data_IF_880861694134
#
_entry.id   IF_880861694134
#
_cell.length_a   1.000
_cell.length_b   1.000
_cell.length_c   1.000
_cell.angle_alpha   90.00
_cell.angle_beta   90.00
_cell.angle_gamma   90.00
#
_symmetry.space_group_name_H-M   'P 1'
#
loop_
_entity.id
_entity.type
_entity.pdbx_description
1 polymer ?
#
# COMPACT_ATOMS: atom_id res chain seq x y z
N UNK A 1 -34.91 6.02 -1.86
CA UNK A 1 -34.76 6.06 -3.04
C UNK A 1 -32.94 5.35 -3.31
N UNK A 2 -32.72 4.50 -4.54
CA UNK A 2 -31.94 3.97 -4.77
C UNK A 2 -30.77 5.09 -5.90
N UNK A 3 -29.84 5.19 -5.98
CA UNK A 3 -29.03 5.44 -7.16
C UNK A 3 -28.72 4.64 -8.26
N UNK A 4 -29.59 4.44 -9.38
CA UNK A 4 -28.81 3.76 -10.26
C UNK A 4 -27.66 3.67 -10.43
N UNK A 5 -26.61 2.68 -10.67
CA UNK A 5 -25.43 2.65 -11.36
C UNK A 5 -24.83 3.64 -12.68
N UNK A 6 -26.40 3.64 -13.42
CA UNK A 6 -25.88 4.50 -14.27
C UNK A 6 -26.21 6.47 -13.95
N UNK A 7 -26.58 6.32 -12.90
CA UNK A 7 -26.48 7.34 -12.39
C UNK A 7 -25.30 7.78 -11.60
N UNK A 8 -24.54 7.08 -11.04
CA UNK A 8 -23.69 7.03 -10.40
C UNK A 8 -22.35 7.20 -11.54
N UNK A 9 -22.84 5.97 -12.61
CA UNK A 9 -21.48 6.20 -14.08
C UNK A 9 -21.14 8.16 -14.77
N UNK A 10 -21.77 9.04 -13.85
CA UNK A 10 -22.19 10.45 -14.53
C UNK A 10 -21.50 11.64 -13.77
N UNK A 11 -21.22 10.83 -12.51
CA UNK A 11 -20.80 11.83 -11.40
C UNK A 11 -19.31 11.46 -10.92
N UNK A 12 -18.85 9.92 -11.27
CA UNK A 12 -17.52 9.23 -10.89
C UNK A 12 -16.40 10.02 -11.97
N UNK A 13 -15.57 10.83 -11.25
CA UNK A 13 -14.29 11.08 -11.83
C UNK A 13 -13.43 10.09 -12.66
N UNK A 14 -13.48 8.69 -12.08
CA UNK A 14 -13.35 7.54 -12.95
C UNK A 14 -14.13 6.22 -12.70
N UNK A 15 -14.64 5.83 -13.95
CA UNK A 15 -15.51 5.03 -14.11
C UNK A 15 -15.29 3.80 -13.99
N UNK A 16 -14.81 2.78 -12.30
CA UNK A 16 -14.37 1.66 -12.36
C UNK A 16 -15.88 0.51 -12.76
N UNK A 17 -16.85 0.67 -13.67
CA UNK A 17 -17.82 -0.13 -13.34
C UNK A 17 -17.17 -1.68 -14.77
N UNK A 18 -16.46 -1.11 -15.32
CA UNK A 18 -15.85 -2.02 -16.45
C UNK A 18 -14.79 -3.41 -15.71
N UNK A 19 -14.42 -2.49 -14.12
CA UNK A 19 -13.62 -3.82 -13.18
C UNK A 19 -14.33 -3.97 -12.86
N UNK A 20 -15.37 -3.78 -12.60
CA UNK A 20 -16.85 -4.28 -11.28
C UNK A 20 -17.65 -5.57 -12.43
N UNK A 21 -18.11 -5.41 -13.33
CA UNK A 21 -18.22 -5.94 -14.41
C UNK A 21 -17.59 -7.46 -14.68
N UNK A 22 -16.25 -6.90 -14.73
CA UNK A 22 -15.11 -7.78 -14.76
C UNK A 22 -15.00 -9.12 -13.06
N UNK A 23 -15.18 -8.35 -11.94
CA UNK A 23 -15.32 -8.87 -10.89
C UNK A 23 -16.56 -9.89 -10.43
N UNK A 24 -17.50 -9.82 -11.91
CA UNK A 24 -18.17 -10.12 -11.58
C UNK A 24 -18.72 -11.40 -12.30
N UNK A 25 -18.03 -11.77 -13.19
CA UNK A 25 -17.79 -13.46 -13.44
C UNK A 25 -17.30 -14.38 -12.70
N UNK A 26 -17.86 -15.27 -13.24
CA UNK A 26 -17.12 -16.53 -12.34
C UNK A 26 -15.77 -17.28 -12.79
N UNK A 27 -15.30 -17.68 -11.58
CA UNK A 27 -14.26 -17.94 -11.65
C UNK A 27 -13.12 -18.88 -12.73
N UNK A 28 -14.17 -19.85 -13.02
CA UNK A 28 -13.73 -20.26 -14.40
C UNK A 28 -13.27 -19.86 -15.65
N UNK A 29 -14.38 -18.71 -15.68
CA UNK A 29 -14.38 -18.02 -17.49
C UNK A 29 -13.03 -16.71 -16.83
N UNK A 30 -12.51 -16.46 -15.76
CA UNK A 30 -11.71 -14.91 -15.39
C UNK A 30 -9.75 -15.56 -16.13
N UNK A 31 -10.39 -14.57 -17.23
CA UNK A 31 -8.94 -14.47 -17.97
C UNK A 31 -8.02 -13.72 -17.49
N UNK A 32 -6.84 -13.81 -16.73
CA UNK A 32 -5.68 -13.47 -16.38
C UNK A 32 -4.86 -12.56 -16.99
N UNK A 33 -5.10 -13.04 -18.65
CA UNK A 33 -4.34 -11.81 -19.65
C UNK A 33 -4.93 -10.41 -20.82
N UNK A 34 -5.83 -10.40 -19.51
CA UNK A 34 -7.02 -9.36 -20.40
C UNK A 34 -6.12 -7.66 -19.97
N UNK A 35 -6.15 -6.59 -20.65
CA UNK A 35 -5.29 -5.44 -20.65
C UNK A 35 -5.36 -4.52 -19.30
N UNK A 36 -4.97 -3.65 -19.27
CA UNK A 36 -4.70 -3.17 -17.41
C UNK A 36 -5.49 -2.35 -17.59
N UNK A 37 -6.40 -2.17 -17.22
CA UNK A 37 -7.64 -1.06 -17.26
C UNK A 37 -7.06 -0.09 -16.15
N UNK A 38 -6.44 -0.03 -15.40
CA UNK A 38 -5.77 1.00 -14.47
C UNK A 38 -4.39 1.98 -14.96
N UNK A 39 -4.34 1.29 -16.02
CA UNK A 39 -3.08 2.09 -16.86
C UNK A 39 -3.30 3.39 -17.37
N UNK A 40 -3.48 4.44 -16.21
CA UNK A 40 -3.86 5.83 -16.29
C UNK A 40 -2.79 6.91 -15.69
N UNK A 41 -1.43 6.47 -15.08
CA UNK A 41 -0.31 7.28 -14.59
C UNK A 41 0.17 8.56 -16.09
N UNK A 42 0.24 9.60 -15.20
CA UNK A 42 1.25 9.90 -16.17
C UNK A 42 2.24 10.52 -15.09
N UNK A 43 3.39 11.56 -15.96
CA UNK A 43 4.71 11.91 -15.67
C UNK A 43 4.31 12.81 -14.63
N UNK A 44 5.36 12.85 -13.18
CA UNK A 44 4.87 13.74 -12.03
C UNK A 44 4.25 13.43 -11.00
N UNK A 45 2.80 12.35 -11.23
CA UNK A 45 2.32 11.83 -10.56
C UNK A 45 2.94 11.16 -9.26
N UNK A 46 1.93 10.74 -8.49
CA UNK A 46 2.25 10.31 -6.98
C UNK A 46 1.01 8.92 -6.65
N UNK A 47 1.35 7.91 -6.66
CA UNK A 47 0.66 6.88 -6.83
C UNK A 47 0.42 6.41 -5.43
N UNK A 48 1.17 6.50 -4.11
CA UNK A 48 0.76 6.51 -2.51
C UNK A 48 -0.01 7.64 -2.10
N UNK A 49 -0.87 7.49 -1.47
CA UNK A 49 -1.51 9.06 -0.61
C UNK A 49 -1.06 8.41 0.92
N UNK A 50 -0.31 7.40 1.23
CA UNK A 50 -0.04 6.75 2.85
C UNK A 50 1.18 7.95 3.13
N UNK A 51 1.36 7.97 3.85
CA UNK A 51 2.40 8.56 4.73
C UNK A 51 2.71 8.25 6.02
N UNK A 52 2.99 7.11 5.98
CA UNK A 52 3.06 5.85 7.29
C UNK A 52 4.50 6.71 8.05
N UNK A 53 4.57 6.70 9.06
CA UNK A 53 5.77 6.05 10.04
C UNK A 53 5.92 4.72 10.72
N UNK A 54 7.17 5.04 11.41
CA UNK A 54 7.85 3.87 11.47
C UNK A 54 7.49 3.56 13.89
N UNK A 55 6.95 5.00 13.95
CA UNK A 55 6.97 4.85 15.66
C UNK A 55 5.78 5.51 15.93
N UNK A 56 5.14 5.26 17.17
CA UNK A 56 3.88 5.47 17.67
C UNK A 56 3.16 6.32 16.42
N UNK A 57 1.77 6.30 16.18
CA UNK A 57 0.82 5.30 16.81
C UNK A 57 1.01 3.93 16.01
N UNK A 58 2.00 3.76 14.90
CA UNK A 58 2.29 3.22 13.65
C UNK A 58 2.40 1.42 14.52
N UNK A 59 3.17 1.60 15.60
CA UNK A 59 4.57 0.49 16.15
C UNK A 59 3.41 -0.31 17.22
N UNK A 60 2.19 0.47 17.62
CA UNK A 60 1.46 0.10 18.61
C UNK A 60 1.29 -1.20 18.83
N UNK A 61 1.17 -2.28 18.00
CA UNK A 61 1.47 -3.80 18.55
C UNK A 61 2.77 -4.44 18.11
N UNK A 62 4.16 -3.78 17.83
CA UNK A 62 5.23 -4.21 17.60
C UNK A 62 6.32 -4.55 19.44
N UNK A 63 6.61 -5.42 19.59
CA UNK A 63 7.21 -5.89 20.57
C UNK A 63 7.12 -4.68 21.83
N UNK A 64 6.77 -4.45 23.33
CA UNK A 64 7.42 -4.13 24.07
C UNK A 64 8.57 -4.51 24.59
N UNK A 65 9.52 -3.39 24.70
CA UNK A 65 11.01 -3.68 24.22
C UNK A 65 11.52 -2.85 25.80
N UNK A 66 10.95 -1.86 26.31
CA UNK A 66 11.26 -0.94 27.58
C UNK A 66 11.80 0.18 26.93
N UNK A 67 11.45 0.27 25.58
CA UNK A 67 12.40 1.99 25.04
C UNK A 67 12.25 2.64 25.27
N UNK A 68 12.85 3.10 25.42
CA UNK A 68 12.61 4.79 26.62
C UNK A 68 13.25 5.88 25.50
N UNK A 69 12.86 6.05 24.42
CA UNK A 69 12.63 7.43 23.28
C UNK A 69 11.02 7.47 23.52
N UNK A 70 10.56 8.85 24.17
CA UNK A 70 9.26 8.63 23.76
C UNK A 70 8.18 8.75 22.55
N UNK A 71 8.85 8.55 21.10
CA UNK A 71 8.03 8.32 20.21
C UNK A 71 7.86 7.08 20.13
N UNK A 72 8.44 5.62 21.10
CA UNK A 72 8.65 3.86 20.66
C UNK A 72 7.56 4.06 21.00
N UNK A 73 6.55 4.71 22.53
CA UNK A 73 5.78 4.65 23.42
C UNK A 73 6.21 2.92 23.96
N UNK A 74 7.64 2.64 24.88
CA UNK A 74 8.19 1.58 25.09
C UNK A 74 7.89 0.18 23.97
N UNK A 75 7.75 0.35 22.76
CA UNK A 75 8.05 -0.62 21.67
C UNK A 75 9.20 -0.28 20.49
N UNK A 76 9.52 -1.47 19.99
CA UNK A 76 9.86 -1.68 19.11
C UNK A 76 9.49 -0.76 17.97
N UNK A 77 10.44 -0.02 17.05
CA UNK A 77 9.77 0.66 16.03
C UNK A 77 9.51 -0.21 14.63
N UNK A 78 8.52 -0.14 13.59
CA UNK A 78 7.94 -1.18 12.96
C UNK A 78 9.29 -1.91 12.02
N UNK A 79 10.22 -0.72 12.23
CA UNK A 79 11.46 -1.41 10.79
C UNK A 79 10.81 -0.90 9.34
N UNK A 80 11.39 -0.67 8.88
CA UNK A 80 11.56 0.14 7.32
C UNK A 80 10.78 -0.99 6.41
N UNK A 81 11.19 -2.20 6.47
CA UNK A 81 10.72 -3.08 5.71
C UNK A 81 9.08 -3.36 5.57
N UNK A 82 8.73 -3.43 6.99
CA UNK A 82 7.68 -3.42 7.33
C UNK A 82 6.68 -2.45 6.62
N UNK A 83 7.11 -1.50 7.17
CA UNK A 83 6.65 0.26 6.73
C UNK A 83 6.24 0.54 5.41
N UNK A 84 7.70 0.08 4.34
CA UNK A 84 7.00 0.12 3.39
C UNK A 84 6.20 -0.87 2.49
N UNK A 85 5.97 -2.70 3.29
CA UNK A 85 5.55 -3.43 2.77
C UNK A 85 3.95 -2.56 3.12
N UNK A 86 3.42 -2.43 4.40
CA UNK A 86 2.75 -1.97 4.95
C UNK A 86 1.41 -0.66 3.93
N UNK A 87 2.78 0.19 3.39
CA UNK A 87 2.10 1.06 2.57
C UNK A 87 1.54 0.75 1.73
N UNK A 88 2.69 -0.44 1.24
CA UNK A 88 2.18 -1.01 -0.18
C UNK A 88 0.87 -1.68 -0.47
N UNK A 89 0.40 -2.71 0.78
CA UNK A 89 -0.58 -3.23 0.77
C UNK A 89 -1.95 -2.26 0.66
N UNK A 90 -1.78 -1.48 1.95
CA UNK A 90 -2.66 -0.59 1.74
C UNK A 90 -2.80 0.21 0.43
N UNK A 91 -2.10 0.47 -0.23
CA UNK A 91 -2.59 0.95 -1.83
C UNK A 91 -3.19 0.24 -2.47
N UNK A 92 -3.25 -1.02 -2.21
CA UNK A 92 -4.50 -2.45 -3.12
C UNK A 92 -5.54 -2.26 -2.44
N UNK A 93 -5.29 -2.07 -0.95
CA UNK A 93 -6.39 -2.34 0.35
C UNK A 93 -6.22 -4.28 0.32
N UNK A 94 -5.70 -4.79 0.49
CA UNK A 94 -5.45 -6.22 -0.30
C UNK A 94 -4.31 -6.83 0.75
N UNK A 95 -4.47 -8.02 1.48
CA UNK A 95 -5.65 -8.57 1.10
C UNK A 95 -6.78 -8.82 2.20
N UNK A 96 -7.63 -9.53 2.04
CA UNK A 96 -8.79 -9.26 3.29
C UNK A 96 -8.29 -9.65 4.37
N UNK A 97 -7.74 -10.92 4.28
CA UNK A 97 -6.73 -11.50 5.54
C UNK A 97 -5.25 -12.15 5.14
N UNK A 98 -4.20 -12.51 5.96
CA UNK A 98 -3.24 -13.13 5.43
C UNK A 98 -3.58 -14.52 5.44
N UNK A 99 -2.29 -15.53 5.44
CA UNK A 99 -2.26 -17.05 5.32
C UNK A 99 -1.81 -17.32 6.35
N UNK A 100 -2.40 -18.61 7.39
CA UNK A 100 -1.71 -18.74 8.91
C UNK A 100 -2.14 -18.05 9.77
N UNK A 101 -1.96 -18.17 11.09
CA UNK A 101 -2.18 -17.39 12.10
C UNK A 101 -0.48 -16.86 12.63
N UNK A 102 -0.38 -15.59 12.80
CA UNK A 102 -1.83 -14.53 13.63
C UNK A 102 -2.43 -13.85 12.19
N UNK A 103 -2.19 -14.30 11.10
CA UNK A 103 -2.71 -13.33 9.73
C UNK A 103 -4.03 -13.89 9.64
N UNK A 104 -4.86 -14.87 10.42
CA UNK A 104 -5.98 -15.05 9.58
C UNK A 104 -7.19 -14.45 9.77
N UNK A 105 -7.27 -13.22 10.95
CA UNK A 105 -8.25 -12.19 10.88
C UNK A 105 -8.07 -11.17 9.33
N UNK A 106 -9.79 -10.62 9.95
CA UNK A 106 -9.78 -9.48 8.40
C UNK A 106 -9.21 -8.13 8.55
N UNK A 107 -8.35 -7.71 7.99
CA UNK A 107 -8.00 -7.05 7.80
C UNK A 107 -8.92 -5.62 7.41
N UNK A 108 -9.16 -4.50 8.71
CA UNK A 108 -9.66 -3.20 8.46
C UNK A 108 -9.25 -2.01 7.81
N UNK A 109 -9.50 -2.50 6.15
CA UNK A 109 -8.74 -1.16 5.33
C UNK A 109 -9.05 -0.12 5.31
N UNK A 110 -10.65 -0.09 5.48
CA UNK A 110 -11.35 1.17 6.11
C UNK A 110 -11.20 2.22 6.99
N UNK A 111 -10.35 1.97 8.08
CA UNK A 111 -10.26 2.34 9.51
C UNK A 111 -8.16 2.55 9.20
N UNK A 112 -7.64 1.63 7.91
CA UNK A 112 -6.41 2.36 7.74
C UNK A 112 -6.54 3.95 7.19
N UNK A 113 -6.16 4.84 8.04
CA UNK A 113 -6.30 5.95 6.40
C UNK A 113 -4.41 6.44 6.30
N UNK A 114 -4.79 7.26 5.29
CA UNK A 114 -3.08 7.35 4.76
C UNK A 114 -2.58 8.08 5.66
N UNK A 115 -2.88 8.61 6.58
CA UNK A 115 -2.05 9.46 8.00
C UNK A 115 -3.05 9.00 8.96
N UNK A 116 -2.07 8.39 10.37
CA UNK A 116 -3.26 8.08 11.58
C UNK A 116 -1.87 9.07 12.98
N UNK A 117 -2.01 9.81 13.51
CA UNK A 117 -1.60 10.22 15.00
C UNK A 117 -2.29 10.10 16.16
N UNK A 118 -1.87 11.01 17.23
CA UNK A 118 -2.37 10.66 18.38
C UNK A 118 -4.17 11.31 18.19
N UNK A 119 -4.49 11.97 17.23
CA UNK A 119 -5.85 11.90 17.40
C UNK A 119 -6.75 11.15 16.52
N UNK A 120 -6.56 10.13 16.24
CA UNK A 120 -6.74 9.03 15.65
C UNK A 120 -7.48 8.27 16.48
N UNK A 121 -8.90 7.26 16.07
CA UNK A 121 -9.58 6.88 16.41
C UNK A 121 -9.00 5.38 17.07
N UNK A 122 -9.09 4.80 18.07
CA UNK A 122 -8.51 3.28 18.78
C UNK A 122 -9.16 2.45 17.38
N UNK A 123 -9.51 2.44 16.58
CA UNK A 123 -9.59 1.40 15.66
C UNK A 123 -9.18 2.17 14.46
N UNK A 124 -8.70 2.89 14.22
CA UNK A 124 -7.92 3.82 13.14
C UNK A 124 -6.48 3.37 13.57
N UNK A 125 -6.08 3.53 14.80
CA UNK A 125 -4.65 3.12 15.38
C UNK A 125 -4.49 1.52 15.42
N UNK A 126 -5.20 0.86 15.95
CA UNK A 126 -5.23 -0.94 16.03
C UNK A 126 -5.39 -1.19 14.67
N UNK A 127 -6.14 -0.77 13.42
CA UNK A 127 -5.80 -1.12 12.10
C UNK A 127 -4.60 -1.03 11.48
N UNK A 128 -4.13 -0.18 11.57
CA UNK A 128 -2.95 -0.04 11.10
C UNK A 128 -1.84 -0.17 11.65
N UNK A 129 -1.76 -0.51 12.78
CA UNK A 129 -0.38 -0.98 13.60
C UNK A 129 -0.52 -2.50 13.58
N UNK A 130 -1.77 -2.96 13.43
CA UNK A 130 -2.19 -4.75 13.42
C UNK A 130 -1.12 -5.06 12.07
N UNK A 131 -1.64 -4.45 11.02
CA UNK A 131 -0.76 -4.38 9.44
C UNK A 131 0.61 -4.29 9.48
N UNK A 132 1.14 -3.31 10.50
CA UNK A 132 2.54 -3.43 10.20
C UNK A 132 3.59 -4.04 10.93
N UNK A 133 2.74 -4.62 11.94
CA UNK A 133 3.39 -5.44 13.02
C UNK A 133 3.51 -7.00 12.11
N UNK A 134 2.48 -6.98 11.56
CA UNK A 134 2.16 -8.58 11.09
C UNK A 134 3.03 -8.65 9.36
N UNK A 135 3.15 -7.72 9.14
CA UNK A 135 4.34 -7.84 7.72
C UNK A 135 5.60 -7.84 8.26
N UNK A 136 5.51 -7.27 9.40
CA UNK A 136 7.35 -7.23 10.44
C UNK A 136 6.93 -8.36 10.90
N UNK A 137 6.19 -9.52 11.23
CA UNK A 137 6.30 -11.16 11.32
C UNK A 137 6.57 -11.31 10.64
N UNK A 138 5.74 -11.62 9.41
CA UNK A 138 5.98 -12.08 8.44
C UNK A 138 6.99 -12.30 7.53
N UNK A 139 8.02 -11.38 7.38
CA UNK A 139 9.17 -10.81 6.89
C UNK A 139 10.30 -11.69 8.15
N UNK A 140 10.41 -12.43 9.27
CA UNK A 140 11.07 -12.60 10.27
C UNK A 140 11.48 -11.06 11.15
N UNK A 141 11.32 -10.16 11.06
CA UNK A 141 12.14 -8.67 11.76
C UNK A 141 12.47 -9.01 13.07
N UNK A 142 13.99 -8.75 13.03
CA UNK A 142 14.68 -8.31 14.42
C UNK A 142 13.97 -6.95 14.59
N UNK A 143 13.04 -6.96 15.91
CA UNK A 143 12.73 -5.81 16.47
C UNK A 143 14.00 -5.34 17.20
N UNK A 144 13.99 -4.17 17.01
CA UNK A 144 14.87 -3.24 18.22
C UNK A 144 14.22 -1.72 18.52
N UNK A 145 14.47 -0.71 19.62
CA UNK A 145 14.08 0.48 19.57
C UNK A 145 14.93 1.58 18.79
N UNK A 146 16.01 1.25 18.89
CA UNK A 146 16.48 2.07 17.51
C UNK A 146 16.67 2.26 16.33
N UNK A 147 16.15 0.66 15.96
CA UNK A 147 15.96 0.10 14.14
C UNK A 147 15.29 -1.25 14.57
N UNK A 148 14.22 -1.41 13.51
CA UNK A 148 14.36 -3.10 12.92
C UNK A 148 14.45 -3.50 11.85
N UNK A 149 15.21 -4.35 12.02
CA UNK A 149 15.78 -5.04 10.53
C UNK A 149 15.51 -6.12 10.45
N UNK A 150 14.96 -6.73 8.83
CA UNK A 150 15.20 -7.26 8.22
C UNK A 150 15.18 -7.19 6.63
N UNK A 151 15.65 -8.70 5.68
CA UNK A 151 16.07 -8.00 4.68
C UNK A 151 14.92 -8.23 3.23
N UNK A 152 14.89 -6.99 2.65
CA UNK A 152 13.99 -6.30 2.06
C UNK A 152 13.52 -7.63 0.98
N UNK A 153 14.61 -8.42 -0.01
CA UNK A 153 14.10 -9.68 -0.38
C UNK A 153 13.08 -10.44 -0.35
N UNK A 154 13.49 -10.57 1.32
CA UNK A 154 11.87 -11.79 1.99
C UNK A 154 10.97 -11.00 1.73
N UNK A 155 10.70 -10.21 1.58
CA UNK A 155 9.21 -10.05 1.37
C UNK A 155 8.51 -10.41 -0.22
N UNK A 156 9.52 -10.87 -1.35
CA UNK A 156 9.06 -11.17 -2.34
C UNK A 156 8.35 -12.68 -1.70
N UNK A 157 8.44 -13.53 -1.00
CA UNK A 157 8.31 -14.28 -0.62
C UNK A 157 6.95 -14.60 0.15
N UNK A 158 7.31 -13.25 1.33
CA UNK A 158 5.79 -12.70 1.90
C UNK A 158 4.94 -11.94 1.21
N UNK A 159 5.08 -11.46 0.47
CA UNK A 159 3.41 -11.27 -0.66
C UNK A 159 3.15 -12.57 -1.36
N UNK A 160 3.67 -13.43 -1.85
CA UNK A 160 3.56 -14.88 -2.33
C UNK A 160 2.49 -15.31 -1.35
N UNK A 161 2.94 -16.16 -0.35
CA UNK A 161 3.23 -17.13 0.12
C UNK A 161 1.97 -16.38 1.62
N UNK A 162 2.17 -15.36 2.50
CA UNK A 162 1.56 -15.19 3.35
C UNK A 162 0.09 -14.06 3.05
N UNK A 163 0.40 -13.10 1.74
CA UNK A 163 -0.25 -12.30 1.41
C UNK A 163 -1.70 -12.76 -0.12
N UNK A 164 -0.64 -14.29 -0.73
CA UNK A 164 -2.05 -14.05 -1.60
C UNK A 164 -1.30 -12.73 -2.76
N UNK A 165 -0.53 -12.50 -3.22
CA UNK A 165 0.22 -11.73 -4.29
C UNK A 165 0.84 -11.97 -5.23
N UNK A 166 0.78 -11.89 -6.66
CA UNK A 166 1.20 -12.79 -7.68
C UNK A 166 2.81 -13.45 -7.62
N UNK A 167 2.61 -14.80 -8.05
CA UNK A 167 4.20 -14.97 -8.17
C UNK A 167 4.83 -14.20 -9.66
N UNK A 168 4.37 -13.03 -9.78
CA UNK A 168 5.09 -12.52 -10.83
C UNK A 168 5.82 -11.20 -10.25
N UNK A 169 5.72 -11.15 -8.18
CA UNK A 169 6.59 -10.28 -7.67
C UNK A 169 7.81 -11.00 -7.86
N UNK A 170 8.75 -10.20 -8.66
CA UNK A 170 9.91 -10.38 -8.46
C UNK A 170 11.00 -9.67 -8.39
N UNK A 171 12.15 -10.50 -7.74
CA UNK A 171 13.34 -9.49 -7.16
C UNK A 171 14.56 -8.52 -8.17
N UNK A 172 14.57 -7.65 -8.25
CA UNK A 172 15.69 -7.44 -9.40
C UNK A 172 16.85 -6.69 -8.97
N UNK A 173 17.80 -6.58 -9.30
CA UNK A 173 18.72 -6.25 -9.00
C UNK A 173 19.56 -5.02 -9.83
N UNK A 174 19.53 -3.94 -8.89
CA UNK A 174 20.30 -2.85 -9.80
C UNK A 174 21.76 -2.67 -10.56
N UNK A 175 22.32 -3.43 -10.13
CA UNK A 175 23.28 -3.91 -10.77
C UNK A 175 23.33 -4.50 -11.88
N UNK A 176 22.16 -5.35 -12.34
CA UNK A 176 21.96 -6.12 -14.27
C UNK A 176 21.57 -5.47 -14.90
N UNK A 177 21.51 -3.42 -14.30
CA UNK A 177 20.47 -3.00 -15.69
C UNK A 177 21.95 -1.53 -15.89
N UNK A 178 21.53 -1.42 -16.96
CA UNK A 178 22.00 0.24 -17.96
C UNK A 178 21.49 1.01 -16.66
N UNK A 179 21.48 2.65 -16.32
CA UNK A 179 20.70 3.48 -15.72
C UNK A 179 19.59 3.96 -16.66
N UNK A 180 19.90 3.74 -17.69
CA UNK A 180 18.36 3.75 -18.84
C UNK A 180 17.02 2.26 -18.87
N UNK A 181 17.70 1.56 -18.89
CA UNK A 181 17.02 0.44 -18.99
C UNK A 181 16.52 0.27 -17.56
N UNK A 182 16.74 0.91 -16.31
CA UNK A 182 16.68 0.56 -15.30
C UNK A 182 15.21 1.38 -14.82
N UNK A 183 15.51 2.87 -15.74
CA UNK A 183 14.77 3.45 -15.64
C UNK A 183 13.40 3.41 -16.30
N UNK A 184 13.83 2.71 -17.57
CA UNK A 184 12.47 2.49 -18.44
C UNK A 184 11.58 1.70 -17.67
N UNK A 185 12.27 0.57 -17.30
CA UNK A 185 11.66 -0.43 -16.45
C UNK A 185 10.65 -0.09 -15.02
N UNK A 186 10.97 0.96 -14.40
CA UNK A 186 10.67 1.37 -13.46
C UNK A 186 9.30 2.04 -13.94
N UNK A 187 9.51 3.15 -14.79
CA UNK A 187 8.92 3.76 -15.71
C UNK A 187 7.38 2.68 -16.37
N UNK A 188 7.66 1.89 -16.70
CA UNK A 188 6.95 0.55 -17.61
C UNK A 188 6.17 0.10 -16.63
N UNK A 189 6.51 0.09 -15.17
CA UNK A 189 5.78 -0.42 -14.03
C UNK A 189 5.06 0.33 -13.65
N UNK A 190 5.08 1.65 -13.10
CA UNK A 190 4.15 3.20 -12.81
C UNK A 190 3.35 3.03 -13.90
N UNK A 191 3.74 2.78 -14.79
CA UNK A 191 2.86 3.52 -15.83
C UNK A 191 1.25 1.94 -16.03
N UNK A 192 2.04 1.31 -15.24
CA UNK A 192 0.75 0.04 -14.96
C UNK A 192 -0.03 0.03 -13.67
N UNK A 193 0.20 1.64 -12.86
CA UNK A 193 -0.20 1.94 -11.58
C UNK A 193 0.42 0.57 -10.42
N UNK A 194 1.68 0.47 -10.71
CA UNK A 194 2.26 -0.52 -9.75
C UNK A 194 3.67 0.07 -9.08
N UNK A 195 3.26 0.40 -7.77
CA UNK A 195 4.24 1.11 -7.08
C UNK A 195 5.09 -0.48 -6.45
N UNK A 196 6.08 0.28 -6.26
CA UNK A 196 7.46 -0.91 -5.54
C UNK A 196 8.39 -0.88 -4.99
N UNK A 197 8.34 -1.97 -3.77
CA UNK A 197 9.39 -1.80 -2.78
C UNK A 197 10.57 -1.85 -3.14
N UNK A 198 11.29 -0.83 -2.81
CA UNK A 198 12.73 -0.39 -3.39
C UNK A 198 13.58 -0.28 -2.52
N UNK A 199 15.25 -0.95 -1.97
CA UNK A 199 15.90 -0.71 -1.47
C UNK A 199 16.87 -0.08 -1.81
N UNK A 200 17.33 1.27 -1.08
CA UNK A 200 18.43 1.69 -1.08
C UNK A 200 19.66 1.37 -0.16
N UNK A 201 20.49 2.05 0.28
CA UNK A 201 21.45 1.86 1.40
C UNK A 201 21.01 1.71 2.50
N UNK A 202 21.08 0.69 3.26
CA UNK A 202 20.40 0.17 4.61
C UNK A 202 18.98 0.99 5.05
N UNK A 203 18.45 1.37 3.67
CA UNK A 203 16.89 1.90 4.00
C UNK A 203 16.01 1.06 3.11
N UNK A 204 14.77 0.94 3.61
CA UNK A 204 13.85 0.20 2.52
C UNK A 204 12.56 1.26 2.32
N UNK A 205 11.67 1.43 1.35
CA UNK A 205 11.35 2.92 0.41
C UNK A 205 10.52 2.08 -0.34
N UNK A 206 9.55 3.02 -0.63
CA UNK A 206 8.38 2.49 -1.71
C UNK A 206 8.83 3.47 -2.44
N UNK A 207 8.87 2.76 -4.32
CA UNK A 207 8.85 3.87 -5.22
C UNK A 207 7.81 4.28 -6.14
N UNK A 208 7.33 5.46 -6.16
CA UNK A 208 6.12 4.93 -6.48
C UNK A 208 5.64 6.46 -7.62
N UNK A 209 6.39 7.02 -8.29
CA UNK A 209 6.40 7.86 -9.02
C UNK A 209 7.64 8.00 -9.79
N UNK A 210 7.70 8.71 -11.45
CA UNK A 210 8.46 9.09 -12.39
C UNK A 210 8.46 10.03 -12.96
N UNK A 211 9.28 11.02 -13.34
CA UNK A 211 9.04 12.35 -14.23
C UNK A 211 10.37 12.34 -14.84
N UNK A 212 9.98 13.31 -16.33
CA UNK A 212 11.20 13.84 -17.00
C UNK A 212 11.25 15.06 -17.10
N UNK A 213 12.06 15.76 -16.54
CA UNK A 213 11.82 17.61 -16.30
C UNK A 213 13.51 18.12 -16.61
N UNK A 214 13.20 18.98 -17.41
CA UNK A 214 14.46 20.21 -17.94
C UNK A 214 15.18 19.59 -19.17
N UNK A 215 15.75 20.16 -19.72
CA UNK A 215 16.23 20.42 -21.34
C UNK A 215 18.13 20.35 -20.96
N UNK A 216 18.92 18.99 -21.01
CA UNK A 216 18.19 17.90 -21.98
C UNK A 216 17.37 16.97 -20.51
N UNK A 217 16.24 16.23 -20.68
CA UNK A 217 15.24 15.62 -19.74
C UNK A 217 15.69 14.77 -18.60
N UNK A 218 15.90 15.36 -17.32
CA UNK A 218 16.48 14.74 -16.42
C UNK A 218 15.69 13.37 -15.80
N UNK A 219 15.65 12.53 -15.43
CA UNK A 219 15.43 11.31 -14.78
C UNK A 219 15.28 11.63 -13.42
N UNK A 220 13.79 11.85 -13.00
CA UNK A 220 13.26 11.66 -12.00
C UNK A 220 12.47 10.40 -11.46
N UNK A 221 12.75 10.22 -9.88
CA UNK A 221 11.63 9.15 -9.36
C UNK A 221 11.03 9.58 -8.30
N UNK A 222 9.87 9.30 -7.43
CA UNK A 222 9.36 9.58 -6.58
C UNK A 222 9.48 8.03 -5.46
N UNK A 223 10.22 9.11 -4.33
CA UNK A 223 10.31 7.99 -3.15
C UNK A 223 9.65 8.26 -1.98
N UNK A 224 8.59 7.08 -1.51
CA UNK A 224 8.45 7.48 -0.09
C UNK A 224 8.81 6.62 0.80
N UNK A 225 9.83 7.84 1.88
CA UNK A 225 11.03 6.79 3.15
C UNK A 225 10.31 6.42 3.84
N UNK A 226 8.96 6.34 4.27
CA UNK A 226 8.45 5.41 5.73
C UNK A 226 8.52 6.22 6.77
N UNK A 227 8.40 7.89 6.95
CA UNK A 227 9.13 8.14 7.81
C UNK A 227 7.92 9.67 7.87
N UNK A 228 6.95 9.26 7.36
CA UNK A 228 5.82 10.47 7.22
C UNK A 228 5.97 11.31 7.07
N UNK A 229 4.81 12.44 6.81
CA UNK A 229 5.18 13.62 6.16
C UNK A 229 4.44 14.86 7.68
N UNK A 230 5.27 15.76 8.23
CA UNK A 230 4.60 16.67 9.38
C UNK A 230 5.28 17.80 8.31
N UNK A 231 4.43 18.84 9.09
CA UNK A 231 4.77 20.60 8.66
C UNK A 231 6.68 20.98 8.29
N UNK A 232 7.51 20.03 9.13
CA UNK A 232 8.65 20.37 8.75
C UNK A 232 9.32 19.45 7.88
N UNK A 233 9.13 18.38 7.97
CA UNK A 233 9.90 17.24 7.28
C UNK A 233 8.96 16.95 6.38
N UNK A 234 9.75 16.12 5.06
CA UNK A 234 9.02 15.90 3.95
C UNK A 234 9.23 14.09 4.10
N UNK A 235 8.36 13.14 4.43
CA UNK A 235 8.76 11.78 4.41
C UNK A 235 8.76 11.25 2.75
N UNK A 236 8.72 12.11 2.17
CA UNK A 236 8.85 11.86 0.43
C UNK A 236 9.33 12.82 -0.48
N UNK A 237 10.02 12.43 -1.36
CA UNK A 237 11.10 13.21 -2.56
C UNK A 237 11.23 12.57 -3.81
N UNK A 238 11.68 13.84 -4.96
CA UNK A 238 11.93 13.50 -6.06
C UNK A 238 13.32 13.22 -6.01
N UNK A 239 13.88 11.92 -6.42
CA UNK A 239 15.58 11.82 -6.69
C UNK A 239 15.84 10.98 -7.77
N UNK A 240 17.59 11.63 -7.99
CA UNK A 240 18.01 11.34 -8.76
C UNK A 240 18.79 9.52 -8.80
N UNK A 241 18.71 8.76 -9.93
CA UNK A 241 19.31 7.90 -9.67
C UNK A 241 21.27 7.80 -10.50
N UNK A 242 21.51 9.17 -10.74
CA UNK A 242 22.87 9.59 -10.83
C UNK A 242 23.58 10.16 -10.04
N UNK A 243 24.99 9.64 -9.42
CA UNK A 243 26.14 10.75 -8.86
C UNK A 243 26.20 11.84 -9.68
N UNK A 244 26.32 13.08 -9.09
CA UNK A 244 26.45 14.47 -9.40
C UNK A 244 27.89 13.76 -9.84
N UNK A 245 28.24 14.60 -11.24
CA UNK A 245 29.92 14.72 -11.51
C UNK A 245 30.41 16.08 -10.74
N UNK A 246 30.64 15.82 -9.33
CA UNK A 246 31.30 17.00 -8.40
C UNK A 246 30.38 18.16 -7.59
N UNK A 247 29.28 17.53 -7.14
CA UNK A 247 28.27 17.88 -5.85
C UNK A 247 28.21 17.01 -4.89
N UNK A 248 29.05 17.52 -3.91
CA UNK A 248 28.81 17.17 -2.02
C UNK A 248 27.54 16.44 -1.51
N UNK A 249 27.95 15.10 -0.96
CA UNK A 249 26.96 14.20 -0.72
C UNK A 249 25.95 14.86 -0.07
N UNK A 250 24.77 14.89 -0.60
CA UNK A 250 23.39 14.83 -0.31
C UNK A 250 22.34 14.13 -1.27
N UNK A 251 22.27 12.94 -0.14
CA UNK A 251 21.43 11.89 -0.67
C UNK A 251 21.23 11.41 -1.81
N UNK A 252 22.67 10.84 -3.00
CA UNK A 252 22.81 9.99 -3.69
C UNK A 252 23.26 8.74 -3.26
N UNK A 253 22.41 8.10 -3.32
CA UNK A 253 22.64 6.24 -3.40
C UNK A 253 21.52 5.43 -3.33
N UNK A 254 20.92 5.80 -4.70
CA UNK A 254 20.15 4.62 -4.90
C UNK A 254 20.81 3.24 -5.08
N UNK A 255 21.36 2.22 -4.19
CA UNK A 255 21.90 0.81 -4.04
C UNK A 255 20.85 0.12 -3.40
N UNK A 256 20.64 -1.08 -3.79
CA UNK A 256 21.59 -1.78 -4.59
C UNK A 256 19.93 -3.01 -4.93
N UNK A 257 18.82 -2.94 -4.55
CA UNK A 257 17.52 -4.07 -5.43
C UNK A 257 16.69 -3.23 -4.97
N UNK A 258 15.45 -4.01 -6.16
CA UNK A 258 14.46 -3.61 -5.93
C UNK A 258 13.61 -4.82 -5.93
N UNK A 259 12.21 -4.83 -5.83
CA UNK A 259 11.09 -6.00 -5.72
C UNK A 259 10.36 -5.35 -6.54
N UNK A 260 10.29 -6.20 -7.58
CA UNK A 260 9.17 -5.92 -8.65
C UNK A 260 8.37 -6.79 -9.18
N UNK A 261 7.06 -5.58 -9.05
CA UNK A 261 6.04 -6.64 -10.27
C UNK A 261 4.95 -7.59 -9.25
N UNK A 262 4.02 -6.58 -8.66
CA UNK A 262 2.40 -7.48 -8.09
C UNK A 262 2.45 -8.10 -6.72
N UNK A 263 1.34 -7.27 -6.21
CA UNK A 263 0.04 -7.56 -5.06
C UNK A 263 -1.30 -7.57 -5.85
N UNK A 264 -1.14 -8.56 -7.39
CA UNK A 264 -2.27 -8.52 -7.85
C UNK A 264 -2.17 -9.78 -8.43
N UNK A 265 -3.02 -11.40 -7.55
CA UNK A 265 -3.76 -12.18 -8.34
C UNK A 265 -4.19 -12.98 -7.48
N UNK A 266 -5.30 -12.49 -6.82
CA UNK A 266 -6.28 -13.62 -6.31
C UNK A 266 -6.23 -14.51 -6.60
N UNK A 267 -6.25 -15.59 -5.63
CA UNK A 267 -6.23 -16.94 -6.02
C UNK A 267 -8.02 -16.78 -5.63
N UNK A 268 -8.60 -17.75 -7.05
CA UNK A 268 -10.00 -17.82 -7.00
C UNK A 268 -11.05 -18.86 -6.00
N UNK A 269 -10.51 -18.63 -4.91
CA UNK A 269 -11.24 -19.48 -3.82
C UNK A 269 -11.57 -18.53 -2.52
N UNK A 270 -10.99 -16.81 -2.90
CA UNK A 270 -10.97 -16.16 -1.42
C UNK A 270 -12.41 -15.00 -1.81
N UNK A 271 -12.67 -14.91 -3.06
CA UNK A 271 -13.95 -14.07 -3.53
C UNK A 271 -14.98 -14.74 -2.84
N UNK A 272 -15.26 -16.11 -2.81
CA UNK A 272 -16.07 -16.98 -2.52
C UNK A 272 -16.95 -16.61 -0.88
N UNK A 273 -15.75 -16.29 0.18
CA UNK A 273 -16.19 -15.73 1.52
C UNK A 273 -16.47 -14.66 1.67
N UNK A 274 -16.36 -13.25 0.87
CA UNK A 274 -16.12 -12.25 1.33
C UNK A 274 -17.50 -11.66 0.58
N UNK A 275 -18.39 -12.29 -0.26
CA UNK A 275 -19.49 -12.55 -0.91
C UNK A 275 -20.83 -13.07 -0.12
N UNK A 276 -20.36 -13.74 0.97
CA UNK A 276 -21.37 -14.56 1.71
C UNK A 276 -21.51 -13.69 3.44
N UNK A 277 -20.45 -12.89 3.02
CA UNK A 277 -20.64 -11.89 4.57
C UNK A 277 -21.59 -10.37 4.19
N UNK A 278 -20.93 -9.89 3.17
CA UNK A 278 -21.64 -8.87 2.86
C UNK A 278 -22.99 -8.68 2.54
N UNK A 279 -23.46 -10.00 2.03
CA UNK A 279 -25.09 -9.93 1.30
C UNK A 279 -25.82 -10.41 2.71
N UNK A 280 -25.23 -10.82 4.12
CA UNK A 280 -25.69 -10.86 5.43
C UNK A 280 -25.79 -9.75 6.37
N UNK A 281 -25.03 -8.81 5.83
CA UNK A 281 -25.15 -7.29 6.24
C UNK A 281 -25.88 -6.13 5.82
N UNK A 282 -26.27 -6.28 4.37
CA UNK A 282 -26.94 -5.37 4.07
C UNK A 282 -28.61 -5.92 4.11
N UNK A 283 -29.03 -7.20 4.84
CA UNK A 283 -30.22 -7.69 4.53
C UNK A 283 -30.59 -7.09 6.25
N UNK A 284 -30.10 -7.05 6.96
CA UNK A 284 -30.73 -6.37 8.39
C UNK A 284 -30.97 -5.39 8.97
N UNK A 285 -30.89 -4.15 8.01
CA UNK A 285 -31.16 -2.97 8.77
C UNK A 285 -33.03 -2.51 8.78
N UNK A 286 -33.67 -2.70 9.46
CA UNK A 286 -35.03 -1.79 9.58
C UNK A 286 -35.16 -0.90 9.39
N UNK A 287 -35.70 -0.51 8.30
CA UNK A 287 -36.72 0.60 8.16
C UNK A 287 -37.66 1.09 8.95
N UNK A 288 -36.87 2.41 9.94
CA UNK A 288 -37.73 3.12 10.62
C UNK A 288 -38.78 3.78 9.09
N UNK A 289 -40.39 4.54 9.32
CA UNK A 289 -41.15 5.08 8.16
C UNK A 289 -40.88 6.43 8.87
N UNK A 290 -41.18 7.19 7.99
CA UNK A 290 -41.88 8.57 8.44
C UNK A 290 -43.34 8.71 8.57
N UNK A 291 -43.48 8.84 9.85
CA UNK A 291 -45.03 9.58 10.23
C UNK A 291 -45.45 10.47 9.57
N UNK A 292 -46.51 10.65 8.36
CA UNK A 292 -47.10 11.48 8.18
C UNK A 292 -47.88 12.62 9.18
N UNK A 293 -48.10 13.59 9.14
CA UNK A 293 -49.04 14.04 9.88
C UNK A 293 -50.31 14.63 8.82
N UNK A 294 -51.32 13.93 9.11
CA UNK A 294 -52.70 14.04 8.56
C UNK A 294 -53.90 14.58 9.45
N UNK A 295 -54.56 15.47 9.77
CA UNK A 295 -55.93 15.85 10.10
C UNK A 295 -57.35 15.58 9.54
N UNK A 296 -57.86 14.73 9.91
CA UNK A 296 -59.49 15.26 9.67
C UNK A 296 -60.49 13.81 10.14
N UNK A 297 -61.39 14.22 11.26
CA UNK A 297 -62.62 14.02 11.25
C UNK A 297 -63.10 12.69 10.99
N UNK A 298 -63.52 11.50 12.06
CA UNK A 298 -65.10 12.22 12.75
C UNK A 298 -64.92 11.60 14.30
#
# INVERSE_FOLDING_TARGET
DHVSAQELSAVLEINYRRVWDRMAVEPETFDASQPELLANYQAGQVLLTSSWHQYWPYNDQCPNLGCTDPANNFRAVVGCVATAGAQLMRYWNWPPWGQGSPYDDVYDWVNMRDRIDGGSSAAEIAAVAELCYEVGLAVGMSYGCGGSEAFTYDMEGVYQNNYRYSTDCAKRDRKDYSASAWFDRIKSDLNKNRPMHYRILKHSIVCDGWQEVGMPATKWYHMNYGWGTTATTRGTSWTLCTTPQGAAQTMSTCWKTYILRQPWGVPSRALTLCRRFHIATLTKMPTAAPAQCSTRVT
#
